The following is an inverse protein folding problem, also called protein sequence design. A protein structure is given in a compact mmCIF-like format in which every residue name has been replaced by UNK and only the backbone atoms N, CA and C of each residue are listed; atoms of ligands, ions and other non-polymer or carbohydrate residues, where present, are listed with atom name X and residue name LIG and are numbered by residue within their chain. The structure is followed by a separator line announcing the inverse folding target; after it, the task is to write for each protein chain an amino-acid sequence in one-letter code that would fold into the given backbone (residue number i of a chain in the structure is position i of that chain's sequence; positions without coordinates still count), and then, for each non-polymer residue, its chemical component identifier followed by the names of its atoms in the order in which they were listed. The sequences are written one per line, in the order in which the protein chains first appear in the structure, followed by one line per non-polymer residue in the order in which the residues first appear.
data_IF_027577967000
#
_entry.id   IF_027577967000
#
_cell.length_a   1.000
_cell.length_b   1.000
_cell.length_c   1.000
_cell.angle_alpha   90.00
_cell.angle_beta   90.00
_cell.angle_gamma   90.00
#
_symmetry.space_group_name_H-M   'P 1'
#
loop_
_entity.id
_entity.type
_entity.pdbx_description
1 polymer ?
#
# COMPACT_ATOMS: atom_id res chain seq x y z
N UNK A 1 63.54 8.76 53.84
CA UNK A 1 64.69 8.08 53.32
C UNK A 1 64.79 6.69 53.46
N UNK A 2 64.29 5.66 52.70
CA UNK A 2 64.48 4.30 53.23
C UNK A 2 65.73 3.77 52.81
N UNK A 3 66.50 3.77 53.55
CA UNK A 3 67.94 3.43 54.14
C UNK A 3 67.68 1.45 53.37
N UNK A 4 68.77 0.97 52.32
CA UNK A 4 69.15 0.01 52.39
C UNK A 4 68.42 -1.07 53.09
N UNK A 5 67.52 -2.00 52.34
CA UNK A 5 66.77 -3.52 52.01
C UNK A 5 68.30 -4.60 52.68
N UNK A 6 69.28 -4.20 53.59
CA UNK A 6 69.86 -5.68 53.97
C UNK A 6 69.33 -6.14 55.00
N UNK A 7 68.41 -7.08 55.22
CA UNK A 7 69.07 -8.07 55.69
C UNK A 7 67.66 -9.11 56.28
N UNK A 8 68.06 -10.26 55.74
CA UNK A 8 67.04 -10.98 56.44
C UNK A 8 65.57 -11.49 55.95
N UNK A 9 64.92 -12.37 55.05
CA UNK A 9 64.07 -13.28 55.40
C UNK A 9 62.78 -13.48 55.56
N UNK A 10 62.41 -11.82 54.55
CA UNK A 10 60.76 -11.53 53.98
C UNK A 10 61.41 -11.14 52.58
N UNK A 11 60.68 -11.35 51.77
CA UNK A 11 60.62 -10.86 50.63
C UNK A 11 60.01 -9.46 50.85
N UNK A 12 60.43 -8.79 50.86
CA UNK A 12 60.27 -6.84 50.86
C UNK A 12 59.84 -6.78 49.46
N UNK A 13 58.46 -5.54 49.10
CA UNK A 13 58.11 -5.31 47.96
C UNK A 13 58.17 -3.93 47.96
N UNK A 14 59.11 -2.60 46.84
CA UNK A 14 59.16 -1.35 47.04
C UNK A 14 58.08 -0.72 45.83
N UNK A 15 56.82 0.17 46.65
CA UNK A 15 56.47 0.71 46.03
C UNK A 15 56.54 1.99 45.65
N UNK A 16 56.44 2.44 44.48
CA UNK A 16 57.10 3.50 44.35
C UNK A 16 55.75 4.88 43.90
N UNK A 17 55.91 5.97 44.04
CA UNK A 17 54.82 6.97 43.92
C UNK A 17 55.87 8.36 44.10
N UNK A 18 55.20 9.00 43.23
CA UNK A 18 55.62 10.62 43.09
C UNK A 18 54.76 11.73 43.20
N UNK A 19 54.85 12.44 44.37
CA UNK A 19 54.29 13.60 44.54
C UNK A 19 54.92 14.71 44.45
N UNK A 20 54.31 15.47 44.10
CA UNK A 20 54.93 16.78 43.38
C UNK A 20 56.54 17.10 42.67
N UNK A 21 56.89 15.79 42.16
CA UNK A 21 58.09 15.56 41.41
C UNK A 21 58.78 14.99 42.63
N UNK A 22 59.09 14.74 43.17
CA UNK A 22 59.37 14.14 44.38
C UNK A 22 59.27 12.81 44.66
N UNK A 23 60.43 11.54 44.19
CA UNK A 23 60.17 10.51 44.55
C UNK A 23 60.61 9.74 46.09
N UNK A 24 58.91 8.93 46.31
CA UNK A 24 59.35 8.53 47.68
C UNK A 24 58.89 7.05 47.86
N UNK A 25 58.98 6.22 48.32
CA UNK A 25 58.56 4.67 48.66
C UNK A 25 58.93 4.24 49.70
N UNK A 26 58.21 3.00 49.67
CA UNK A 26 57.59 2.02 50.82
C UNK A 26 57.66 0.59 50.99
N UNK A 27 58.45 0.05 51.90
CA UNK A 27 58.23 -1.22 51.56
C UNK A 27 57.01 -2.30 52.27
N UNK A 28 56.45 -3.13 51.29
CA UNK A 28 55.40 -3.85 51.65
C UNK A 28 55.29 -5.56 51.52
N UNK A 29 55.08 -6.09 52.31
CA UNK A 29 54.84 -7.57 52.31
C UNK A 29 53.98 -8.50 50.75
N UNK A 30 53.65 -7.65 50.28
CA UNK A 30 52.74 -7.79 48.88
C UNK A 30 52.23 -6.38 48.03
N UNK A 31 52.28 -6.30 46.70
CA UNK A 31 52.04 -5.46 46.44
C UNK A 31 49.92 -5.29 46.19
N UNK A 32 50.19 -3.84 46.41
CA UNK A 32 48.43 -3.50 46.45
C UNK A 32 47.80 -3.97 45.34
N UNK A 33 46.31 -4.13 45.98
CA UNK A 33 45.39 -4.16 43.92
C UNK A 33 45.82 -2.89 43.07
N UNK A 34 45.95 -3.19 42.00
CA UNK A 34 45.90 -2.00 41.00
C UNK A 34 47.41 -1.73 40.77
N UNK A 35 48.56 -3.29 41.44
CA UNK A 35 50.06 -2.96 41.13
C UNK A 35 50.46 -4.45 40.69
N UNK A 36 51.43 -5.09 40.01
CA UNK A 36 52.24 -6.28 39.96
C UNK A 36 53.51 -5.71 40.72
N UNK A 37 54.53 -7.14 40.87
CA UNK A 37 55.21 -7.32 41.02
C UNK A 37 56.31 -7.49 40.04
N UNK A 38 57.71 -6.16 39.83
CA UNK A 38 58.61 -6.45 39.01
C UNK A 38 59.94 -6.60 39.65
N UNK A 39 60.51 -7.39 38.84
CA UNK A 39 62.18 -7.12 39.45
C UNK A 39 62.78 -6.41 38.82
N UNK A 40 63.34 -5.25 38.90
CA UNK A 40 64.44 -4.16 38.61
C UNK A 40 65.80 -4.04 39.31
N UNK A 41 66.79 -3.91 38.51
CA UNK A 41 68.32 -3.67 39.96
C UNK A 41 68.28 -4.47 40.46
N UNK A 42 67.46 -5.57 41.09
CA UNK A 42 68.27 -6.50 42.44
C UNK A 42 67.10 -6.40 43.39
N UNK A 43 66.03 -5.23 42.85
CA UNK A 43 65.00 -5.12 43.57
C UNK A 43 63.66 -5.95 43.27
N UNK A 44 62.45 -6.33 44.48
CA UNK A 44 61.39 -6.15 43.63
C UNK A 44 60.89 -5.35 43.80
N UNK A 45 59.89 -4.86 42.92
CA UNK A 45 58.82 -3.27 43.16
C UNK A 45 57.92 -3.63 42.54
N UNK A 46 56.89 -2.49 43.11
CA UNK A 46 55.68 -2.70 42.54
C UNK A 46 55.14 -1.84 41.60
N UNK A 47 54.57 -2.35 40.17
CA UNK A 47 54.46 -1.32 38.93
C UNK A 47 52.82 -0.81 39.24
N UNK A 48 52.65 -0.17 38.77
CA UNK A 48 50.84 0.20 38.53
C UNK A 48 50.08 -0.25 36.87
N UNK A 49 49.62 -1.27 37.39
CA UNK A 49 48.95 -1.42 36.22
C UNK A 49 48.43 0.08 35.35
N UNK A 50 48.02 -0.50 34.06
CA UNK A 50 47.96 0.83 33.41
C UNK A 50 46.62 0.50 32.30
N UNK A 51 46.01 1.39 31.94
CA UNK A 51 44.68 1.39 30.79
C UNK A 51 43.79 0.50 31.40
N UNK A 52 43.53 1.47 32.94
CA UNK A 52 42.05 0.96 33.50
C UNK A 52 41.83 -0.22 34.06
N UNK A 53 43.22 -1.02 33.72
CA UNK A 53 43.29 -2.39 34.78
C UNK A 53 42.82 -2.48 36.19
N UNK A 54 42.29 -2.68 37.05
CA UNK A 54 42.19 -2.58 38.46
C UNK A 54 42.75 -4.07 39.31
N UNK A 55 42.90 -5.32 38.84
CA UNK A 55 43.89 -6.22 38.59
C UNK A 55 44.82 -6.92 37.45
N UNK A 56 46.06 -6.77 37.47
CA UNK A 56 46.96 -7.48 37.17
C UNK A 56 48.17 -8.58 37.32
N UNK A 57 48.23 -9.53 36.49
CA UNK A 57 49.61 -9.74 36.92
C UNK A 57 50.66 -9.39 35.69
N UNK A 58 52.09 -9.75 35.94
CA UNK A 58 52.85 -9.86 34.73
C UNK A 58 53.37 -10.90 34.14
N UNK A 59 53.09 -10.67 32.64
CA UNK A 59 53.24 -11.89 31.68
C UNK A 59 54.29 -11.98 31.25
N UNK A 60 55.03 -10.84 30.68
CA UNK A 60 56.64 -10.70 30.23
C UNK A 60 57.38 -9.47 30.99
N UNK A 61 58.58 -9.16 30.55
CA UNK A 61 59.33 -7.75 31.24
C UNK A 61 59.12 -6.42 31.45
N UNK A 62 57.71 -6.57 30.06
CA UNK A 62 57.04 -5.05 29.84
C UNK A 62 55.04 -5.01 29.96
N UNK A 63 54.77 -6.34 30.11
CA UNK A 63 53.67 -6.65 29.52
C UNK A 63 52.99 -7.25 31.14
N UNK A 64 51.57 -6.79 31.39
CA UNK A 64 50.72 -7.47 31.98
C UNK A 64 49.28 -8.22 31.28
N UNK A 65 48.94 -8.90 32.16
CA UNK A 65 47.54 -9.38 31.89
C UNK A 65 46.59 -9.00 32.73
N UNK A 66 45.56 -8.58 32.28
CA UNK A 66 44.51 -7.54 33.29
C UNK A 66 43.68 -8.78 33.83
N UNK A 67 42.79 -9.00 34.82
CA UNK A 67 41.76 -9.85 35.23
C UNK A 67 40.42 -9.34 35.69
N UNK A 68 40.55 -7.81 36.45
CA UNK A 68 39.05 -6.75 36.30
C UNK A 68 39.80 -5.65 36.01
N UNK A 69 38.24 -4.95 35.22
CA UNK A 69 38.61 -3.34 34.98
C UNK A 69 37.78 -2.52 36.15
N UNK A 70 38.73 -1.59 35.92
CA UNK A 70 37.88 -0.16 36.73
C UNK A 70 36.30 0.53 35.93
N UNK A 71 35.49 0.94 36.58
CA UNK A 71 34.54 1.24 36.09
C UNK A 71 34.53 2.47 34.79
N UNK A 72 34.01 1.81 33.53
CA UNK A 72 34.11 2.69 32.31
C UNK A 72 35.30 1.79 31.50
N UNK A 73 35.65 1.38 31.84
CA UNK A 73 36.49 -0.07 31.27
C UNK A 73 35.71 -1.29 31.49
N UNK A 74 36.25 -2.54 30.31
CA UNK A 74 35.70 -3.46 29.71
C UNK A 74 36.83 -4.39 29.26
N UNK A 75 36.71 -6.08 30.15
CA UNK A 75 37.91 -6.87 29.53
C UNK A 75 37.73 -6.96 28.66
N UNK A 76 38.88 -7.70 28.26
CA UNK A 76 38.75 -8.55 27.05
C UNK A 76 40.15 -9.11 26.21
N UNK A 77 40.33 -10.44 26.09
CA UNK A 77 41.15 -10.97 25.76
C UNK A 77 42.70 -10.14 26.78
N UNK A 78 42.13 -10.31 28.07
CA UNK A 78 43.35 -9.72 29.59
C UNK A 78 43.87 -8.36 29.30
N UNK A 79 43.02 -7.65 28.66
CA UNK A 79 43.32 -6.25 28.43
C UNK A 79 41.85 -5.54 28.88
N UNK A 80 41.93 -4.44 29.35
CA UNK A 80 40.68 -3.17 29.82
C UNK A 80 40.44 -2.49 28.26
N UNK A 81 39.29 -2.41 28.00
CA UNK A 81 39.32 -1.55 26.68
C UNK A 81 37.92 -0.51 27.18
N UNK A 82 38.13 1.10 26.75
CA UNK A 82 37.09 1.55 26.79
C UNK A 82 35.72 1.55 26.04
N UNK A 83 36.17 1.10 24.76
CA UNK A 83 35.29 0.59 23.37
C UNK A 83 35.32 -1.21 23.52
N UNK A 84 34.19 -1.81 23.53
CA UNK A 84 34.84 -3.48 22.90
C UNK A 84 34.39 -3.11 21.66
N UNK A 85 35.40 -4.40 20.96
CA UNK A 85 35.86 -4.64 19.54
C UNK A 85 34.21 -4.86 18.64
N UNK A 86 34.38 -4.77 17.38
CA UNK A 86 33.15 -5.06 16.62
C UNK A 86 32.50 -7.14 16.87
N UNK A 87 31.65 -7.00 16.78
CA UNK A 87 30.87 -8.58 17.73
C UNK A 87 30.83 -8.55 18.84
N UNK A 88 30.77 -7.38 20.15
CA UNK A 88 30.93 -7.88 21.37
C UNK A 88 30.70 -6.08 21.93
N UNK A 89 29.59 -6.34 23.27
CA UNK A 89 28.89 -5.48 23.64
C UNK A 89 29.78 -5.24 25.39
N UNK A 90 29.80 -3.87 25.30
CA UNK A 90 30.14 -3.25 26.64
C UNK A 90 28.69 -3.52 28.05
N UNK A 91 29.18 -4.62 28.54
CA UNK A 91 28.16 -5.32 29.70
C UNK A 91 28.87 -4.43 31.29
N UNK A 92 27.88 -3.53 31.19
CA UNK A 92 28.59 -2.62 32.47
C UNK A 92 27.91 -3.76 33.72
N UNK A 93 27.47 -4.78 33.96
CA UNK A 93 27.38 -5.57 35.20
C UNK A 93 28.58 -6.21 35.22
N UNK A 94 28.94 -7.15 34.01
CA UNK A 94 30.14 -8.03 34.27
C UNK A 94 31.39 -7.18 34.26
N UNK A 95 31.61 -5.86 33.84
CA UNK A 95 32.64 -4.85 32.96
C UNK A 95 33.70 -6.04 32.14
N UNK A 96 32.79 -6.54 31.53
CA UNK A 96 33.44 -7.51 30.07
C UNK A 96 32.24 -7.17 29.15
N UNK A 97 34.00 -7.21 28.08
CA UNK A 97 33.23 -7.17 26.36
C UNK A 97 32.41 -8.83 26.75
N UNK A 98 31.03 -9.01 26.20
CA UNK A 98 30.13 -10.22 25.73
C UNK A 98 30.26 -10.11 24.39
N UNK A 99 30.11 -11.12 23.88
CA UNK A 99 29.52 -11.47 22.31
C UNK A 99 28.34 -11.36 22.09
N UNK A 100 28.07 -10.73 21.07
CA UNK A 100 26.51 -10.57 20.25
C UNK A 100 26.61 -11.70 20.22
N UNK A 101 25.07 -12.02 20.41
CA UNK A 101 24.26 -13.22 20.11
C UNK A 101 23.36 -13.44 18.34
N UNK A 102 23.87 -14.04 17.96
CA UNK A 102 23.14 -14.68 16.39
C UNK A 102 21.64 -14.22 16.02
N UNK A 103 21.85 -13.62 15.18
CA UNK A 103 22.59 -12.78 14.00
C UNK A 103 23.09 -11.79 13.78
N UNK A 104 22.83 -10.61 15.22
CA UNK A 104 23.68 -9.66 15.01
C UNK A 104 25.10 -9.69 14.92
N UNK A 105 25.62 -8.74 14.22
CA UNK A 105 27.22 -8.09 14.18
C UNK A 105 28.10 -7.79 15.25
N UNK A 106 26.82 -6.53 15.14
CA UNK A 106 27.02 -5.34 15.89
C UNK A 106 26.04 -5.31 16.77
N UNK A 107 26.08 -5.00 18.63
CA UNK A 107 24.85 -5.04 19.56
C UNK A 107 25.36 -3.91 20.45
N UNK A 108 24.51 -3.69 21.23
CA UNK A 108 24.70 -2.70 21.91
C UNK A 108 24.08 -3.06 23.10
N UNK A 109 24.64 -3.02 24.57
CA UNK A 109 23.96 -2.82 25.83
C UNK A 109 23.65 -4.65 26.24
N UNK A 110 23.14 -5.15 25.07
CA UNK A 110 22.78 -6.72 25.19
C UNK A 110 23.37 -7.93 24.36
N UNK A 111 23.16 -9.01 24.62
CA UNK A 111 23.63 -9.39 23.33
C UNK A 111 22.74 -9.95 22.42
N UNK A 112 21.34 -9.53 22.38
CA UNK A 112 20.02 -9.78 21.38
C UNK A 112 19.79 -8.18 20.85
N UNK A 113 20.54 -7.28 21.49
CA UNK A 113 19.72 -5.87 21.12
C UNK A 113 20.93 -5.30 20.06
N UNK A 114 20.31 -5.89 18.26
CA UNK A 114 21.46 -5.25 17.68
C UNK A 114 21.41 -4.20 16.89
N UNK A 115 22.72 -3.56 16.78
CA UNK A 115 22.82 -2.13 15.54
C UNK A 115 22.96 -2.98 14.05
N UNK A 116 23.86 -3.90 14.11
CA UNK A 116 23.66 -4.60 12.40
C UNK A 116 23.44 -5.77 12.78
N UNK A 117 23.10 -6.47 11.65
CA UNK A 117 22.97 -7.51 11.00
C UNK A 117 23.45 -8.47 10.00
N UNK A 118 24.14 -9.60 10.38
CA UNK A 118 24.22 -10.79 9.08
C UNK A 118 23.36 -10.31 7.49
N UNK A 119 24.17 -10.48 6.27
CA UNK A 119 23.31 -10.50 5.26
C UNK A 119 22.50 -11.43 5.24
N UNK A 120 22.71 -12.63 5.37
CA UNK A 120 22.23 -13.73 5.15
C UNK A 120 21.97 -14.81 6.45
N UNK A 121 21.43 -15.66 6.82
CA UNK A 121 21.72 -16.65 8.09
C UNK A 121 22.41 -17.95 7.16
N UNK A 122 21.94 -18.85 7.99
CA UNK A 122 22.54 -20.17 7.85
C UNK A 122 21.67 -20.87 6.52
N UNK A 123 20.93 -20.45 6.60
CA UNK A 123 19.70 -21.01 5.05
C UNK A 123 20.17 -20.11 3.64
N UNK A 124 20.76 -18.91 3.73
CA UNK A 124 20.51 -17.99 2.99
C UNK A 124 19.47 -16.99 2.52
N UNK A 125 19.20 -16.79 3.61
CA UNK A 125 17.41 -16.10 3.81
C UNK A 125 17.99 -14.51 3.94
N UNK A 126 17.70 -13.29 3.93
CA UNK A 126 17.93 -12.55 3.68
C UNK A 126 17.59 -11.71 5.22
N UNK A 127 18.12 -10.79 6.18
CA UNK A 127 17.80 -10.34 6.83
C UNK A 127 18.19 -8.91 7.32
N UNK A 128 17.33 -8.05 7.43
CA UNK A 128 17.04 -6.73 7.87
C UNK A 128 17.44 -6.59 9.63
N UNK A 129 17.58 -4.97 9.57
CA UNK A 129 17.62 -4.08 11.33
C UNK A 129 16.03 -3.59 11.24
N UNK A 130 15.48 -3.91 12.22
CA UNK A 130 14.18 -3.58 12.77
C UNK A 130 13.72 -3.52 14.23
N UNK A 131 14.02 -1.91 14.65
CA UNK A 131 13.82 -1.49 16.10
C UNK A 131 14.90 -2.71 16.84
N UNK A 132 15.99 -2.44 16.72
CA UNK A 132 16.99 -2.78 17.34
C UNK A 132 16.96 -4.85 17.39
N UNK A 133 16.42 -5.47 16.35
CA UNK A 133 16.22 -6.51 16.45
C UNK A 133 16.63 -7.04 14.76
N UNK A 134 17.48 -8.08 14.37
CA UNK A 134 17.27 -8.65 13.03
C UNK A 134 16.27 -9.75 12.45
N UNK A 135 15.63 -9.21 11.85
CA UNK A 135 14.04 -9.82 11.36
C UNK A 135 14.34 -10.01 9.56
N UNK A 136 13.65 -11.17 9.62
CA UNK A 136 13.76 -11.58 7.83
C UNK A 136 13.16 -10.10 7.14
N UNK A 137 13.90 -10.14 5.80
CA UNK A 137 13.86 -8.86 5.19
C UNK A 137 11.79 -9.50 4.28
N UNK A 138 11.49 -10.14 4.30
CA UNK A 138 9.67 -10.69 3.87
C UNK A 138 9.17 -10.36 5.83
N UNK A 139 9.75 -9.97 6.57
CA UNK A 139 8.93 -9.67 7.64
C UNK A 139 8.71 -8.12 7.82
N UNK A 140 9.28 -7.48 7.40
CA UNK A 140 9.43 -6.05 7.54
C UNK A 140 7.64 -5.68 7.32
N UNK A 141 7.36 -4.76 8.62
CA UNK A 141 5.98 -5.02 9.17
C UNK A 141 5.38 -3.63 7.57
N UNK A 142 3.81 -3.93 7.97
CA UNK A 142 3.23 -2.49 6.86
C UNK A 142 3.48 -1.31 7.66
N UNK A 143 3.79 -0.20 7.13
CA UNK A 143 3.93 1.34 7.17
C UNK A 143 5.66 1.27 7.33
N UNK A 144 6.55 0.27 6.87
CA UNK A 144 8.07 0.64 6.76
C UNK A 144 8.14 -0.11 4.87
N UNK A 145 9.55 0.42 4.54
CA UNK A 145 10.21 -0.38 3.39
C UNK A 145 11.63 -0.54 4.28
N UNK A 146 11.88 -1.55 3.04
CA UNK A 146 13.52 -2.07 3.44
C UNK A 146 14.22 -0.82 2.28
N UNK A 147 14.65 -0.18 3.03
CA UNK A 147 16.44 0.71 2.91
C UNK A 147 17.36 -0.19 2.50
N UNK A 148 17.59 -0.67 1.42
CA UNK A 148 18.32 -1.68 0.70
C UNK A 148 20.33 -0.99 0.72
N UNK A 149 20.11 -0.17 1.33
CA UNK A 149 21.71 0.28 1.05
C UNK A 149 21.90 0.36 2.97
N UNK A 150 21.18 0.78 3.88
CA UNK A 150 21.14 0.85 4.66
C UNK A 150 20.76 -0.59 5.58
N UNK A 151 20.16 -1.18 4.70
CA UNK A 151 19.47 -2.76 5.36
C UNK A 151 18.83 -3.00 6.19
N UNK A 152 18.07 -1.85 6.39
CA UNK A 152 17.02 -1.71 7.72
C UNK A 152 15.43 -1.34 7.00
N UNK A 153 14.43 -1.96 7.83
CA UNK A 153 13.21 -1.03 8.06
C UNK A 153 12.59 -0.16 8.57
N UNK A 154 12.60 1.30 7.53
CA UNK A 154 12.24 2.45 7.47
C UNK A 154 10.90 2.96 7.22
N UNK A 155 10.75 3.83 8.03
CA UNK A 155 8.86 4.20 7.98
C UNK A 155 8.66 5.46 6.76
N UNK A 156 7.57 4.57 6.09
CA UNK A 156 7.19 5.42 4.91
C UNK A 156 6.54 6.70 5.70
N UNK A 157 6.65 7.86 4.84
CA UNK A 157 6.19 8.95 5.00
C UNK A 157 4.59 9.73 4.62
N UNK A 158 4.41 10.67 5.32
CA UNK A 158 2.87 11.24 5.18
C UNK A 158 1.75 10.05 5.18
N UNK A 159 0.57 10.29 4.07
CA UNK A 159 -0.26 8.60 4.36
C UNK A 159 -0.14 7.67 3.46
N UNK A 160 1.14 7.37 3.49
CA UNK A 160 1.59 6.02 2.91
C UNK A 160 1.35 4.81 3.97
N UNK A 161 0.68 3.56 3.66
CA UNK A 161 0.86 2.22 4.06
C UNK A 161 1.83 1.33 4.00
N UNK A 162 2.06 1.20 2.86
CA UNK A 162 3.16 0.82 2.58
C UNK A 162 3.94 1.28 1.05
N UNK A 163 5.17 1.56 1.30
CA UNK A 163 6.08 2.41 0.34
C UNK A 163 6.68 1.48 -0.44
N UNK A 164 7.60 1.70 -1.21
CA UNK A 164 9.12 0.88 -2.12
C UNK A 164 10.39 1.22 -1.82
N UNK A 165 10.58 1.99 -2.65
CA UNK A 165 12.20 2.21 -2.43
C UNK A 165 12.88 3.58 -1.53
N UNK A 166 11.61 3.89 -1.03
CA UNK A 166 11.46 5.71 -0.89
C UNK A 166 10.58 5.44 0.34
N UNK A 167 10.64 6.44 1.21
CA UNK A 167 9.74 6.62 2.41
C UNK A 167 8.48 7.55 1.50
N UNK A 168 8.85 8.51 0.53
CA UNK A 168 7.76 9.16 -0.27
C UNK A 168 6.63 8.42 -1.27
N UNK A 169 7.97 7.14 -1.91
CA UNK A 169 7.20 5.88 -2.85
C UNK A 169 6.37 5.11 -2.69
N UNK A 170 5.10 5.81 -2.63
CA UNK A 170 3.61 4.78 -1.70
C UNK A 170 2.93 4.44 -2.72
N UNK A 171 2.79 3.25 -2.76
CA UNK A 171 2.30 1.54 -3.18
C UNK A 171 0.95 1.61 -2.53
N UNK A 172 0.59 2.00 -1.31
CA UNK A 172 -0.84 1.67 -0.75
C UNK A 172 -1.06 2.89 -0.02
N UNK A 173 -2.65 3.34 0.30
CA UNK A 173 -2.48 4.75 1.09
C UNK A 173 -3.51 4.16 1.99
N UNK A 174 -3.37 5.03 3.33
CA UNK A 174 -4.55 5.20 4.24
C UNK A 174 -5.55 5.54 3.93
N UNK A 175 -6.68 5.30 4.47
CA UNK A 175 -8.13 5.12 4.24
C UNK A 175 -8.25 6.89 3.54
N UNK A 176 -9.75 6.38 2.80
CA UNK A 176 -9.33 8.01 1.86
C UNK A 176 -8.91 8.21 1.09
N UNK A 177 -8.07 7.95 0.57
CA UNK A 177 -6.65 7.92 0.02
C UNK A 177 -6.58 7.16 -1.80
N UNK A 178 -5.64 7.44 -3.05
CA UNK A 178 -5.80 6.52 -3.94
C UNK A 178 -4.24 6.64 -3.84
N UNK A 179 -3.83 5.16 -4.38
CA UNK A 179 -2.86 5.54 -5.03
C UNK A 179 -2.88 5.21 -6.40
N UNK A 180 -1.69 6.71 -7.17
CA UNK A 180 -1.34 7.00 -8.23
C UNK A 180 -0.30 7.69 -8.19
N UNK A 181 0.73 7.07 -9.26
CA UNK A 181 2.29 7.56 -9.62
C UNK A 181 2.93 7.20 -8.28
N UNK A 182 3.01 6.18 -7.34
CA UNK A 182 3.60 6.29 -6.30
C UNK A 182 3.32 7.35 -5.28
N UNK A 183 2.13 8.45 -5.25
CA UNK A 183 1.46 9.07 -4.22
C UNK A 183 0.29 8.77 -4.19
N UNK A 184 -0.22 9.40 -2.64
CA UNK A 184 -1.44 9.42 -2.43
C UNK A 184 -2.53 10.65 -2.38
N UNK A 185 -3.52 10.47 -3.22
CA UNK A 185 -4.02 11.35 -3.69
C UNK A 185 -6.03 10.94 -2.88
N UNK A 186 -6.45 12.57 -3.04
CA UNK A 186 -7.61 12.37 -2.93
C UNK A 186 -8.91 12.33 -4.23
N UNK A 187 -8.15 12.37 -5.23
CA UNK A 187 -9.17 12.10 -6.36
C UNK A 187 -8.12 12.28 -7.39
N UNK A 188 -9.09 10.88 -8.42
CA UNK A 188 -8.01 10.57 -9.56
C UNK A 188 -8.52 11.42 -10.75
N UNK A 189 -6.82 12.22 -11.39
CA UNK A 189 -7.29 12.51 -12.54
C UNK A 189 -7.86 11.97 -13.89
N UNK A 190 -8.16 13.08 -14.52
CA UNK A 190 -8.76 12.45 -15.51
C UNK A 190 -7.96 11.20 -16.72
N UNK A 191 -9.39 10.22 -17.25
CA UNK A 191 -9.21 9.56 -17.45
C UNK A 191 -8.95 8.17 -16.39
N UNK A 192 -9.14 8.36 -14.79
CA UNK A 192 -9.13 7.54 -14.20
C UNK A 192 -10.10 7.65 -13.03
N UNK A 193 -10.68 6.49 -12.10
CA UNK A 193 -11.53 6.61 -11.09
C UNK A 193 -11.09 6.25 -10.27
N UNK A 194 -11.70 6.60 -8.69
CA UNK A 194 -11.77 6.08 -7.53
C UNK A 194 -11.88 4.75 -7.46
N UNK A 195 -11.38 3.49 -7.34
CA UNK A 195 -11.80 2.01 -7.36
C UNK A 195 -11.24 1.81 -5.45
N UNK A 196 -12.62 1.81 -5.30
CA UNK A 196 -12.69 1.58 -4.23
C UNK A 196 -11.93 0.43 -3.47
N UNK A 197 -12.38 -0.69 -4.13
CA UNK A 197 -11.80 -2.07 -3.70
C UNK A 197 -10.63 -2.01 -3.97
N UNK A 198 -9.54 -1.30 -4.48
CA UNK A 198 -8.40 -1.52 -4.61
C UNK A 198 -7.45 -0.05 -4.08
N UNK A 199 -8.25 0.79 -3.49
CA UNK A 199 -7.93 2.09 -3.01
C UNK A 199 -6.26 2.31 -3.74
N UNK A 200 -7.25 2.08 -4.96
CA UNK A 200 -5.58 3.26 -6.00
C UNK A 200 -6.85 3.98 -7.17
N UNK A 201 -6.06 4.67 -8.10
CA UNK A 201 -6.77 5.35 -9.44
C UNK A 201 -6.65 3.71 -10.44
N UNK A 202 -7.61 3.70 -10.85
CA UNK A 202 -7.89 2.76 -11.88
C UNK A 202 -8.35 3.41 -13.03
N UNK A 203 -7.81 2.84 -14.23
CA UNK A 203 -8.26 3.84 -15.62
C UNK A 203 -9.21 3.18 -16.21
N UNK A 204 -9.64 4.07 -16.47
CA UNK A 204 -11.64 4.10 -17.42
C UNK A 204 -11.16 3.42 -18.79
N UNK A 205 -12.75 2.39 -19.28
CA UNK A 205 -12.29 2.13 -20.39
C UNK A 205 -12.07 2.75 -21.20
N UNK A 206 -11.22 2.62 -22.60
CA UNK A 206 -11.16 3.12 -23.69
C UNK A 206 -12.00 4.00 -24.29
N UNK A 207 -12.68 3.82 -24.43
CA UNK A 207 -13.94 4.38 -24.93
C UNK A 207 -14.92 5.57 -24.18
N UNK A 208 -14.51 5.68 -22.79
CA UNK A 208 -14.22 6.89 -22.08
C UNK A 208 -13.58 7.65 -22.17
N UNK A 209 -13.69 9.77 -21.89
CA UNK A 209 -13.02 10.64 -21.59
C UNK A 209 -12.56 10.43 -20.34
N UNK A 210 -13.82 10.13 -19.60
CA UNK A 210 -14.14 9.92 -17.57
C UNK A 210 -15.25 9.51 -17.35
N UNK A 211 -14.98 8.04 -16.29
CA UNK A 211 -15.67 8.19 -15.54
C UNK A 211 -15.37 7.87 -13.96
N UNK A 212 -16.52 7.55 -13.72
CA UNK A 212 -16.96 7.26 -11.90
C UNK A 212 -17.05 6.47 -11.01
N UNK A 213 -17.51 5.11 -11.08
CA UNK A 213 -17.19 4.01 -10.45
C UNK A 213 -16.91 2.72 -10.88
N UNK A 214 -17.06 2.88 -11.63
CA UNK A 214 -16.20 1.40 -12.78
C UNK A 214 -15.87 1.82 -14.47
N UNK A 215 -14.94 1.38 -15.05
CA UNK A 215 -14.19 1.45 -16.14
C UNK A 215 -15.00 2.00 -17.29
N UNK A 216 -16.73 1.62 -17.11
CA UNK A 216 -17.64 1.73 -18.12
C UNK A 216 -18.83 2.96 -18.01
N UNK A 217 -18.76 3.00 -16.78
CA UNK A 217 -19.82 4.18 -16.29
C UNK A 217 -19.31 5.50 -16.58
N UNK A 218 -19.51 5.88 -18.35
CA UNK A 218 -18.50 7.04 -18.16
C UNK A 218 -19.36 8.40 -18.13
N UNK A 219 -18.66 9.14 -18.33
CA UNK A 219 -19.55 10.80 -18.39
C UNK A 219 -19.63 11.01 -19.71
N UNK A 220 -18.35 10.97 -20.30
CA UNK A 220 -17.75 11.64 -21.88
C UNK A 220 -17.28 10.52 -22.36
N UNK A 221 -17.67 10.43 -24.24
CA UNK A 221 -17.38 9.64 -24.57
C UNK A 221 -16.06 10.13 -25.77
N UNK A 222 -14.92 9.59 -25.70
CA UNK A 222 -14.19 9.58 -27.08
C UNK A 222 -15.49 9.68 -28.36
N UNK A 223 -14.60 10.32 -29.45
CA UNK A 223 -14.59 10.53 -30.71
C UNK A 223 -15.05 9.39 -31.27
N UNK A 224 -16.42 9.00 -31.81
CA UNK A 224 -17.11 7.85 -32.37
C UNK A 224 -17.45 7.37 -31.75
N UNK A 225 -17.84 7.31 -30.70
CA UNK A 225 -18.80 6.72 -29.28
C UNK A 225 -20.18 8.00 -29.16
N UNK A 226 -21.01 7.17 -29.03
CA UNK A 226 -22.35 7.99 -28.30
C UNK A 226 -22.94 7.53 -27.10
N UNK A 227 -22.47 8.82 -26.25
CA UNK A 227 -23.18 9.07 -24.94
C UNK A 227 -24.61 8.50 -24.61
N UNK A 228 -25.11 7.28 -23.93
CA UNK A 228 -26.26 7.12 -23.99
C UNK A 228 -26.54 6.53 -22.49
N UNK A 229 -27.20 6.97 -20.92
CA UNK A 229 -27.48 6.48 -20.05
C UNK A 229 -25.87 5.99 -19.25
N UNK A 230 -24.76 6.52 -18.93
CA UNK A 230 -23.63 6.57 -18.33
C UNK A 230 -22.70 5.69 -19.19
N UNK A 231 -23.52 5.41 -20.63
CA UNK A 231 -22.33 4.23 -21.40
C UNK A 231 -22.22 5.16 -22.83
N UNK A 232 -20.87 4.40 -23.02
CA UNK A 232 -20.19 5.13 -24.49
C UNK A 232 -20.96 3.69 -25.44
N UNK A 233 -21.54 4.19 -26.61
CA UNK A 233 -22.05 3.15 -27.63
C UNK A 233 -21.69 3.48 -29.07
N UNK A 234 -21.43 2.81 -29.64
CA UNK A 234 -20.99 2.62 -30.78
C UNK A 234 -22.14 3.27 -31.89
N UNK A 235 -23.39 2.73 -31.84
CA UNK A 235 -24.65 3.12 -32.42
C UNK A 235 -25.42 3.36 -31.31
N UNK A 236 -26.57 4.09 -31.62
CA UNK A 236 -27.26 4.24 -30.60
C UNK A 236 -28.62 3.37 -30.73
N UNK A 237 -29.21 2.96 -29.03
CA UNK A 237 -30.76 2.15 -29.24
C UNK A 237 -31.57 2.45 -30.22
N UNK A 238 -32.33 1.63 -30.49
CA UNK A 238 -33.61 1.43 -31.32
C UNK A 238 -34.69 3.19 -30.25
N UNK A 239 -34.95 3.60 -31.35
CA UNK A 239 -35.68 5.31 -31.11
C UNK A 239 -34.82 6.32 -30.39
N UNK A 240 -33.63 6.12 -30.60
CA UNK A 240 -32.43 7.08 -30.54
C UNK A 240 -31.51 7.55 -31.92
N UNK A 241 -31.20 8.20 -31.92
CA UNK A 241 -29.94 8.85 -32.85
C UNK A 241 -28.89 9.49 -32.72
N UNK A 242 -27.85 9.49 -33.26
CA UNK A 242 -26.43 10.28 -32.91
C UNK A 242 -26.53 11.58 -32.75
N UNK A 243 -26.56 12.48 -32.36
CA UNK A 243 -26.23 13.91 -32.25
C UNK A 243 -25.07 14.17 -31.03
N UNK A 244 -23.94 15.23 -31.85
CA UNK A 244 -23.27 16.06 -30.93
C UNK A 244 -22.37 14.84 -29.93
N UNK A 245 -21.85 13.82 -30.68
CA UNK A 245 -21.53 12.19 -29.62
C UNK A 245 -22.86 12.24 -28.48
N UNK A 246 -23.82 12.52 -28.44
CA UNK A 246 -24.80 11.72 -27.46
C UNK A 246 -26.22 11.40 -28.36
N UNK A 247 -27.14 9.83 -27.42
CA UNK A 247 -28.07 9.82 -27.86
C UNK A 247 -29.55 10.52 -27.74
N UNK A 248 -29.69 11.23 -28.91
CA UNK A 248 -30.98 12.07 -28.63
C UNK A 248 -32.32 11.11 -29.35
N UNK A 249 -33.17 11.24 -28.48
CA UNK A 249 -34.37 10.30 -28.59
C UNK A 249 -35.20 11.06 -29.93
N UNK A 250 -35.77 9.54 -31.04
CA UNK A 250 -36.48 9.72 -32.01
C UNK A 250 -38.01 10.41 -31.69
N UNK A 251 -38.56 11.37 -32.57
CA UNK A 251 -39.93 11.60 -32.41
C UNK A 251 -40.61 10.67 -32.12
N UNK A 252 -42.48 10.93 -31.57
CA UNK A 252 -42.80 9.83 -30.90
C UNK A 252 -43.37 8.54 -32.06
N UNK A 253 -43.61 7.36 -31.88
CA UNK A 253 -44.05 6.16 -32.29
C UNK A 253 -42.83 5.92 -33.38
N UNK A 254 -41.69 6.64 -33.46
CA UNK A 254 -40.75 6.42 -34.18
C UNK A 254 -39.38 4.88 -33.81
N UNK A 255 -39.27 4.29 -34.52
CA UNK A 255 -38.43 3.25 -33.60
C UNK A 255 -36.98 3.00 -34.68
N UNK A 256 -36.68 4.05 -35.54
CA UNK A 256 -35.56 4.08 -36.18
C UNK A 256 -35.71 5.28 -37.04
N UNK A 257 -34.96 6.68 -36.22
CA UNK A 257 -35.01 7.72 -36.95
C UNK A 257 -32.96 8.45 -37.58
N UNK A 258 -33.48 9.43 -38.44
CA UNK A 258 -32.08 10.58 -38.87
C UNK A 258 -32.29 11.64 -37.92
N UNK A 259 -33.29 11.71 -37.44
CA UNK A 259 -33.19 13.46 -36.35
C UNK A 259 -34.75 12.83 -35.53
N UNK A 260 -35.29 14.05 -35.31
CA UNK A 260 -35.62 14.34 -33.81
C UNK A 260 -37.09 14.73 -34.31
N UNK A 261 -37.17 15.01 -35.70
CA UNK A 261 -38.60 15.27 -36.31
C UNK A 261 -39.59 14.28 -36.69
N UNK A 262 -41.21 14.40 -36.67
CA UNK A 262 -41.57 13.63 -37.26
C UNK A 262 -41.31 12.88 -38.45
N UNK A 263 -40.72 13.77 -39.68
CA UNK A 263 -40.60 13.15 -40.94
C UNK A 263 -39.04 12.56 -41.18
N UNK A 264 -38.92 13.18 -40.38
CA UNK A 264 -37.11 11.80 -40.11
C UNK A 264 -37.45 10.74 -39.75
N UNK A 265 -38.38 9.52 -39.64
CA UNK A 265 -38.58 8.79 -39.61
C UNK A 265 -38.05 7.78 -40.26
N UNK A 266 -37.54 6.37 -40.14
CA UNK A 266 -36.93 5.77 -41.29
C UNK A 266 -37.38 4.28 -40.60
N UNK A 267 -37.83 4.07 -39.45
CA UNK A 267 -38.70 2.67 -39.20
C UNK A 267 -39.79 2.86 -37.84
N UNK A 268 -41.20 2.37 -37.95
CA UNK A 268 -42.11 2.83 -36.95
C UNK A 268 -41.94 1.65 -35.82
N UNK A 269 -42.69 1.69 -34.16
CA UNK A 269 -43.16 0.95 -33.55
C UNK A 269 -44.23 -0.26 -34.03
N UNK A 270 -43.84 -1.20 -33.37
CA UNK A 270 -45.35 -1.82 -33.68
C UNK A 270 -46.46 -1.29 -33.13
N UNK A 271 -47.73 -1.41 -34.71
CA UNK A 271 -48.82 -0.83 -34.52
C UNK A 271 -49.30 0.25 -35.40
N UNK A 272 -47.60 1.06 -35.86
CA UNK A 272 -47.57 2.08 -36.53
C UNK A 272 -47.06 1.57 -37.99
N UNK A 273 -46.99 2.37 -39.10
CA UNK A 273 -46.73 2.10 -40.19
C UNK A 273 -45.85 3.33 -41.00
N UNK A 274 -45.11 3.29 -41.48
CA UNK A 274 -43.95 4.61 -42.10
C UNK A 274 -44.53 4.92 -43.87
N UNK A 275 -45.03 6.32 -43.23
CA UNK A 275 -46.02 6.67 -44.68
C UNK A 275 -45.01 8.51 -44.89
N UNK A 276 -44.53 8.39 -45.76
CA UNK A 276 -44.04 9.88 -46.07
C UNK A 276 -42.87 10.24 -44.88
N UNK A 277 -42.08 9.49 -44.34
CA UNK A 277 -41.34 9.39 -43.29
C UNK A 277 -41.90 9.45 -41.81
N UNK A 278 -42.72 9.49 -42.01
CA UNK A 278 -44.07 9.98 -40.74
C UNK A 278 -44.00 8.23 -40.27
N UNK A 279 -44.50 8.01 -39.35
CA UNK A 279 -45.08 6.93 -38.59
C UNK A 279 -46.32 7.41 -38.03
N UNK A 280 -47.39 6.20 -38.63
CA UNK A 280 -48.43 6.76 -38.68
C UNK A 280 -49.55 5.64 -38.36
N UNK A 281 -50.15 5.67 -37.43
CA UNK A 281 -51.36 4.25 -36.91
C UNK A 281 -51.57 3.24 -37.96
N UNK A 282 -51.45 2.26 -37.99
CA UNK A 282 -51.53 1.09 -38.37
C UNK A 282 -53.51 1.57 -38.12
N UNK A 283 -54.11 2.31 -39.00
CA UNK A 283 -55.93 2.26 -38.88
C UNK A 283 -55.84 0.68 -39.23
N UNK A 284 -56.57 0.02 -37.67
CA UNK A 284 -57.43 -1.07 -38.10
C UNK A 284 -58.72 -0.17 -38.95
N UNK A 285 -58.50 0.41 -40.17
CA UNK A 285 -59.87 0.65 -40.70
C UNK A 285 -60.57 -0.47 -40.85
N UNK A 286 -61.52 -0.83 -40.09
CA UNK A 286 -62.85 -1.76 -40.60
C UNK A 286 -62.92 -1.64 -42.07
N UNK A 287 -62.21 -1.91 -42.96
CA UNK A 287 -62.63 -1.30 -44.09
C UNK A 287 -64.11 -2.47 -45.07
N UNK A 288 -64.09 -3.16 -44.11
CA UNK A 288 -65.25 -3.93 -44.45
C UNK A 288 -66.09 -3.99 -43.36
N UNK A 289 -66.74 -3.57 -43.21
CA UNK A 289 -68.17 -3.51 -42.33
C UNK A 289 -68.95 -4.43 -42.93
N UNK A 290 -69.82 -5.31 -42.15
CA UNK A 290 -70.47 -6.41 -42.65
C UNK A 290 -71.34 -5.37 -43.27
N UNK A 291 -71.72 -6.65 -44.57
CA UNK A 291 -72.47 -5.97 -45.71
C UNK A 291 -73.77 -5.72 -45.02
N UNK A 292 -74.54 -6.03 -43.99
CA UNK A 292 -75.59 -5.06 -43.70
C UNK A 292 -75.51 -3.85 -42.72
N UNK A 293 -74.15 -3.49 -42.69
CA UNK A 293 -73.60 -1.89 -42.08
C UNK A 293 -73.66 -0.72 -42.89
N UNK A 294 -74.32 0.09 -42.86
CA UNK A 294 -73.46 1.38 -44.00
C UNK A 294 -72.33 1.92 -43.09
N UNK A 295 -72.74 1.96 -41.54
CA UNK A 295 -71.53 2.71 -40.40
C UNK A 295 -71.12 1.78 -39.63
N UNK A 296 -70.01 1.58 -39.16
CA UNK A 296 -69.56 0.25 -38.25
C UNK A 296 -68.61 0.72 -37.29
N UNK A 297 -68.57 0.35 -36.16
CA UNK A 297 -67.26 -0.08 -34.44
C UNK A 297 -66.36 -1.27 -35.08
N UNK A 298 -67.02 -1.87 -35.70
CA UNK A 298 -66.30 -3.46 -35.95
C UNK A 298 -66.84 -4.45 -37.18
N UNK A 299 -66.25 -5.42 -37.43
CA UNK A 299 -66.46 -6.17 -38.71
C UNK A 299 -67.65 -6.85 -38.89
N UNK A 300 -68.16 -7.37 -37.76
CA UNK A 300 -69.51 -8.00 -37.52
C UNK A 300 -70.72 -7.78 -37.81
N UNK A 301 -71.87 -8.48 -37.96
CA UNK A 301 -72.71 -7.98 -38.28
C UNK A 301 -73.79 -7.12 -36.98
N UNK A 302 -73.30 -7.65 -35.91
CA UNK A 302 -73.64 -6.82 -34.67
C UNK A 302 -72.89 -5.57 -34.20
N UNK A 303 -71.93 -4.94 -35.44
CA UNK A 303 -71.10 -4.15 -35.05
C UNK A 303 -71.19 -2.75 -35.65
N UNK A 304 -72.40 -2.61 -35.90
CA UNK A 304 -73.07 -1.73 -36.76
C UNK A 304 -73.33 0.06 -36.00
N UNK A 305 -73.39 0.74 -36.60
CA UNK A 305 -73.76 2.24 -35.99
C UNK A 305 -75.49 2.45 -37.08
N UNK A 306 -75.07 2.11 -37.87
CA UNK A 306 -76.47 2.61 -39.05
C UNK A 306 -76.46 1.33 -40.22
N UNK A 307 -77.59 0.71 -40.60
CA UNK A 307 -78.09 -0.19 -41.44
C UNK A 307 -78.24 0.20 -42.93
N UNK A 308 -77.65 -0.41 -44.05
CA UNK A 308 -78.01 -0.06 -45.54
C UNK A 308 -79.62 -0.23 -45.60
N UNK A 309 -79.96 0.46 -46.52
CA UNK A 309 -81.33 0.47 -46.92
C UNK A 309 -82.02 -0.37 -46.77
N UNK A 310 -81.71 -2.11 -46.89
CA UNK A 310 -82.57 -3.04 -47.37
C UNK A 310 -82.63 -3.80 -45.58
N UNK A 311 -81.98 -3.11 -44.76
CA UNK A 311 -81.79 -3.60 -43.55
C UNK A 311 -82.17 -2.89 -42.11
N UNK A 312 -82.97 -3.49 -41.71
CA UNK A 312 -83.55 -2.84 -40.16
C UNK A 312 -82.77 -2.84 -38.88
N UNK A 313 -82.54 -2.04 -37.97
CA UNK A 313 -81.54 -2.62 -36.96
C UNK A 313 -82.67 -3.26 -35.77
N UNK A 314 -82.61 -4.62 -35.27
CA UNK A 314 -82.87 -5.61 -34.75
C UNK A 314 -81.91 -6.38 -33.68
N UNK A 315 -82.59 -6.10 -31.98
CA UNK A 315 -81.35 -6.87 -31.25
C UNK A 315 -79.93 -6.71 -31.54
N UNK A 316 -79.52 -5.83 -31.86
CA UNK A 316 -78.33 -5.07 -32.24
C UNK A 316 -77.81 -5.69 -33.22
N UNK A 317 -78.28 -5.38 -34.38
CA UNK A 317 -78.01 -6.41 -35.54
C UNK A 317 -78.63 -5.61 -36.54
N UNK A 318 -78.05 -5.39 -37.90
CA UNK A 318 -78.95 -5.07 -39.11
C UNK A 318 -79.69 -6.36 -39.84
N UNK A 319 -80.71 -6.58 -39.85
CA UNK A 319 -81.72 -8.13 -40.28
C UNK A 319 -82.13 -7.34 -41.80
N UNK A 320 -81.86 -7.90 -42.67
CA UNK A 320 -82.81 -8.01 -44.14
C UNK A 320 -83.98 -8.29 -44.06
N UNK A 321 -85.02 -6.86 -44.38
CA UNK A 321 -86.58 -6.32 -44.54
C UNK A 321 -87.25 -7.81 -45.04
N UNK A 322 -87.84 -7.87 -44.94
CA UNK A 322 -88.99 -9.54 -45.85
C UNK A 322 -89.80 -8.95 -46.95
N UNK A 323 -90.00 -7.55 -47.13
CA UNK A 323 -90.97 -7.32 -48.09
C UNK A 323 -90.17 -5.46 -48.81
N UNK A 324 -89.11 -5.57 -48.16
CA UNK A 324 -88.40 -4.08 -48.68
C UNK A 324 -88.91 -2.94 -47.37
N UNK A 325 -87.73 -1.84 -47.10
CA UNK A 325 -88.39 -1.23 -46.13
C UNK A 325 -88.33 0.20 -46.76
N UNK A 326 -89.80 0.27 -47.00
CA UNK A 326 -90.06 1.74 -47.69
C UNK A 326 -89.65 2.84 -46.89
N UNK A 327 -89.16 3.95 -47.53
CA UNK A 327 -88.64 4.78 -46.90
C UNK A 327 -88.61 5.17 -45.48
#
# INVERSE_FOLDING_TARGET
MCYECTQYKFIQYYLQYYLDGVQYGKCLKQCYIGYFKVFLDGKFICKKCENGCFECEKQDNSNFSCFSCIFGFFLYNQQCLDKCPDGFFANENSLKCESCEFPCILCEKEKNRCNSCVQLDEKGEELVLFKNKCIYKSSCPPFFFIDSINRQCLICEGNCIQCQDKSTSCTQCKNGLFAYNLQCINECPLGFFNDLNQGKCSQCSEICVSCKNNPFECFQCKNGFFFYQNKCLKECPDSFFGKNLICEKCADNCLKCTGDKPNECTGCITGFFLKDNQCVIKDICINDCHISCKECFGPRDNQCFQCNKKYYFYNQKCKECPLGCDE
#
